data_IF_548813011291
#
_entry.id   IF_548813011291
#
_cell.length_a   1.000
_cell.length_b   1.000
_cell.length_c   1.000
_cell.angle_alpha   90.00
_cell.angle_beta   90.00
_cell.angle_gamma   90.00
#
_symmetry.space_group_name_H-M   'P 1'
#
loop_
_entity.id
_entity.type
_entity.pdbx_description
1 polymer ?
#
# COMPACT_ATOMS: atom_id res chain seq x y z
N UNK A 1 20.17 -15.24 -5.30
CA UNK A 1 19.38 -15.29 -6.35
C UNK A 1 18.49 -14.30 -6.09
N UNK A 2 18.59 -13.16 -7.38
CA UNK A 2 17.72 -12.14 -7.10
C UNK A 2 16.24 -12.56 -7.41
N UNK A 3 15.59 -12.95 -6.88
CA UNK A 3 13.84 -12.76 -7.10
C UNK A 3 13.22 -11.65 -7.42
N UNK A 4 13.41 -11.34 -8.84
CA UNK A 4 12.56 -10.26 -9.20
C UNK A 4 11.30 -10.27 -9.23
N UNK A 5 10.45 -9.53 -7.99
CA UNK A 5 8.94 -9.24 -8.46
C UNK A 5 8.63 -9.67 -9.65
N UNK A 6 7.94 -10.54 -10.49
CA UNK A 6 7.68 -10.24 -11.91
C UNK A 6 6.27 -9.44 -11.37
N UNK A 7 6.96 -7.80 -11.95
CA UNK A 7 5.59 -7.22 -12.62
C UNK A 7 4.83 -8.16 -13.23
N UNK A 8 3.53 -8.30 -12.51
CA UNK A 8 2.44 -9.15 -13.28
C UNK A 8 1.80 -7.99 -14.05
N UNK A 9 1.42 -8.36 -15.26
CA UNK A 9 0.79 -7.32 -16.16
C UNK A 9 -0.67 -6.71 -16.48
N UNK A 10 -0.54 -5.81 -15.66
CA UNK A 10 -1.94 -5.00 -14.94
C UNK A 10 -2.88 -4.88 -16.32
N UNK A 11 -3.88 -5.84 -16.06
CA UNK A 11 -4.95 -5.56 -16.73
C UNK A 11 -5.41 -4.20 -16.70
N UNK A 12 -5.95 -3.71 -18.09
CA UNK A 12 -6.64 -2.26 -17.94
C UNK A 12 -7.69 -2.04 -16.91
N UNK A 13 -7.68 -1.26 -16.01
CA UNK A 13 -8.35 -1.07 -14.79
C UNK A 13 -10.04 -0.05 -15.64
N UNK A 14 -10.87 -0.60 -15.93
CA UNK A 14 -11.84 0.15 -16.66
C UNK A 14 -13.35 0.84 -15.64
N UNK A 15 -12.78 2.19 -14.81
CA UNK A 15 -14.09 2.88 -14.03
C UNK A 15 -15.29 3.25 -14.14
N UNK A 16 -15.98 2.87 -13.29
CA UNK A 16 -17.26 3.07 -13.26
C UNK A 16 -17.80 3.86 -12.02
N UNK A 17 -17.96 5.25 -13.04
CA UNK A 17 -18.82 6.41 -12.40
C UNK A 17 -20.15 5.97 -11.81
N UNK A 18 -20.40 6.22 -10.56
CA UNK A 18 -19.51 6.99 -9.22
C UNK A 18 -18.62 6.30 -8.43
N UNK A 19 -18.82 5.06 -8.47
CA UNK A 19 -18.49 3.90 -7.43
C UNK A 19 -17.01 4.08 -7.22
N UNK A 20 -16.13 4.58 -8.21
CA UNK A 20 -14.80 3.69 -8.88
C UNK A 20 -14.01 5.21 -8.52
N UNK A 21 -14.82 6.14 -8.50
CA UNK A 21 -14.24 7.85 -7.73
C UNK A 21 -14.21 7.89 -6.42
N UNK A 22 -15.42 7.15 -5.55
CA UNK A 22 -15.21 7.07 -4.47
C UNK A 22 -14.70 6.30 -3.78
N UNK A 23 -14.55 4.96 -4.87
CA UNK A 23 -13.24 4.15 -3.77
C UNK A 23 -11.96 4.67 -3.89
N UNK A 24 -11.44 5.40 -5.59
CA UNK A 24 -10.03 6.02 -5.38
C UNK A 24 -10.27 7.19 -4.62
N UNK A 25 -10.94 7.81 -4.39
CA UNK A 25 -11.05 9.35 -3.49
C UNK A 25 -10.36 8.67 -1.67
N UNK A 26 -10.90 7.30 -1.48
CA UNK A 26 -10.89 6.76 -0.44
C UNK A 26 -9.25 6.42 -0.01
N UNK A 27 -9.08 5.72 -1.20
CA UNK A 27 -7.33 5.32 -1.40
C UNK A 27 -6.92 6.08 -1.10
N UNK A 28 -6.81 7.45 -2.32
CA UNK A 28 -5.80 8.40 -1.74
C UNK A 28 -5.59 9.07 -0.37
N UNK A 29 -7.00 9.14 0.25
CA UNK A 29 -6.98 9.59 1.79
C UNK A 29 -6.14 8.85 2.42
N UNK A 30 -6.48 7.55 2.13
CA UNK A 30 -5.28 6.50 2.96
C UNK A 30 -3.93 6.96 3.04
N UNK A 31 -3.73 6.88 1.38
CA UNK A 31 -2.09 7.53 1.40
C UNK A 31 -1.38 8.45 1.33
N UNK A 32 -2.25 9.90 1.66
CA UNK A 32 -2.10 10.82 2.45
C UNK A 32 -2.34 10.69 4.12
N UNK A 33 -3.02 9.72 4.23
CA UNK A 33 -2.96 9.24 5.80
C UNK A 33 -1.30 8.58 6.46
N UNK A 34 -1.06 7.83 5.26
CA UNK A 34 -0.09 7.31 5.45
C UNK A 34 1.23 7.69 5.43
N UNK A 35 1.30 8.67 4.34
CA UNK A 35 2.30 9.74 4.44
C UNK A 35 2.73 10.60 5.51
N UNK A 36 1.46 11.29 6.11
CA UNK A 36 1.61 12.67 7.30
C UNK A 36 2.00 11.41 8.79
N UNK A 37 1.52 10.19 8.62
CA UNK A 37 1.84 9.16 9.91
C UNK A 37 3.71 8.91 9.81
N UNK A 38 4.20 8.74 8.88
CA UNK A 38 5.59 8.41 8.16
C UNK A 38 6.14 9.78 8.79
N UNK A 39 5.50 10.59 8.53
CA UNK A 39 6.50 12.04 8.37
C UNK A 39 6.50 12.57 10.41
N UNK A 40 5.31 12.24 11.17
CA UNK A 40 5.27 12.80 12.36
C UNK A 40 5.56 11.84 13.27
N UNK A 41 5.72 10.14 13.10
CA UNK A 41 6.26 9.05 14.18
C UNK A 41 7.92 8.92 13.96
N UNK A 42 8.09 8.93 12.59
CA UNK A 42 9.43 9.15 12.44
C UNK A 42 10.01 7.42 12.39
N UNK A 43 9.17 6.46 11.82
CA UNK A 43 9.33 5.44 11.67
C UNK A 43 10.83 5.05 10.62
N UNK A 44 12.01 4.48 11.62
CA UNK A 44 13.08 4.20 11.08
C UNK A 44 13.32 3.45 9.85
N UNK A 45 13.75 4.02 8.52
CA UNK A 45 13.90 3.21 7.39
C UNK A 45 12.67 2.79 6.71
N UNK A 46 11.42 3.07 7.09
CA UNK A 46 10.33 3.42 6.09
C UNK A 46 9.94 5.13 5.47
N UNK A 47 9.89 4.87 3.73
CA UNK A 47 9.20 5.64 3.03
C UNK A 47 8.50 5.26 2.42
N UNK A 48 8.00 6.50 1.32
CA UNK A 48 7.25 6.20 0.24
C UNK A 48 8.25 6.75 -0.42
N UNK A 49 8.45 5.65 -1.72
CA UNK A 49 9.09 5.87 -2.70
C UNK A 49 8.52 6.16 -4.17
N UNK A 50 8.01 6.65 -4.92
CA UNK A 50 8.02 7.33 -5.94
C UNK A 50 8.76 6.51 -7.19
N UNK A 51 7.50 5.90 -8.05
CA UNK A 51 9.03 5.25 -9.49
C UNK A 51 8.98 6.29 -10.30
N UNK A 52 9.67 5.85 -11.46
CA UNK A 52 10.12 6.51 -12.78
C UNK A 52 9.12 7.07 -13.42
N UNK A 53 8.84 8.22 -13.99
CA UNK A 53 7.84 8.51 -15.30
C UNK A 53 6.80 8.91 -14.53
N UNK A 54 6.04 9.25 -13.09
CA UNK A 54 4.89 9.51 -12.12
C UNK A 54 5.03 11.46 -12.66
N UNK A 55 4.59 11.66 -13.39
CA UNK A 55 4.86 13.39 -14.03
C UNK A 55 3.19 13.46 -13.76
N UNK A 56 2.44 12.25 -14.23
CA UNK A 56 1.17 12.46 -14.89
C UNK A 56 0.36 12.33 -13.10
N UNK A 57 0.57 11.71 -11.79
CA UNK A 57 -0.20 11.80 -10.46
C UNK A 57 -0.07 10.82 -10.21
N UNK A 58 -1.20 9.95 -9.52
CA UNK A 58 -1.16 8.29 -8.92
C UNK A 58 -1.86 7.74 -10.02
N UNK A 59 -1.04 6.60 -10.31
CA UNK A 59 -1.78 5.70 -11.18
C UNK A 59 -2.17 4.70 -10.20
N UNK A 60 -3.61 4.69 -10.22
CA UNK A 60 -4.21 3.68 -9.73
C UNK A 60 -4.57 2.37 -10.54
N UNK A 61 -4.05 0.90 -10.12
CA UNK A 61 -4.24 -0.15 -10.60
C UNK A 61 -5.51 -1.08 -9.37
N UNK A 62 -6.20 -1.91 -9.89
CA UNK A 62 -7.43 -2.90 -9.60
C UNK A 62 -6.92 -4.38 -9.51
N UNK A 63 -6.63 -4.98 -8.58
CA UNK A 63 -6.14 -6.39 -8.62
C UNK A 63 -7.08 -7.42 -9.04
N UNK A 64 -7.26 -8.09 -9.83
CA UNK A 64 -7.85 -8.77 -10.92
C UNK A 64 -8.62 -10.23 -10.08
N UNK A 65 -7.92 -10.82 -9.13
CA UNK A 65 -8.37 -11.70 -8.24
C UNK A 65 -9.53 -10.99 -6.98
N UNK A 66 -9.46 -10.14 -6.41
CA UNK A 66 -9.89 -9.24 -4.96
C UNK A 66 -10.75 -8.35 -5.97
N UNK A 67 -10.14 -7.28 -6.65
CA UNK A 67 -11.15 -6.31 -6.64
C UNK A 67 -10.09 -4.85 -5.89
N UNK A 68 -9.47 -5.19 -5.27
CA UNK A 68 -8.62 -4.65 -4.25
C UNK A 68 -7.93 -3.25 -4.91
N UNK A 69 -7.71 -1.89 -4.71
CA UNK A 69 -7.26 -1.12 -5.33
C UNK A 69 -6.00 -0.56 -4.90
N UNK A 70 -5.11 -0.44 -5.74
CA UNK A 70 -3.84 0.02 -5.16
C UNK A 70 -2.98 0.67 -5.76
N UNK A 71 -2.22 2.22 -5.49
CA UNK A 71 -1.22 2.55 -6.07
C UNK A 71 -0.17 2.10 -6.73
N UNK A 72 0.22 2.03 -7.91
CA UNK A 72 1.03 0.88 -8.87
C UNK A 72 2.53 2.34 -8.68
N UNK A 73 2.40 3.41 -8.50
CA UNK A 73 3.40 3.81 -8.69
C UNK A 73 4.07 5.36 -7.97
N UNK A 74 3.33 4.52 -6.08
CA UNK A 74 4.26 4.74 -5.43
C UNK A 74 4.22 3.59 -3.84
N UNK A 75 5.23 3.41 -3.77
CA UNK A 75 5.29 2.43 -3.01
C UNK A 75 5.80 2.55 -1.01
N UNK A 76 5.22 1.82 -0.52
CA UNK A 76 5.98 2.15 0.94
C UNK A 76 7.16 1.05 0.58
N UNK A 77 7.90 1.38 1.53
CA UNK A 77 9.78 0.41 1.36
C UNK A 77 9.58 0.57 3.43
N UNK A 78 9.63 -0.71 3.61
CA UNK A 78 10.06 -0.98 5.07
C UNK A 78 11.77 -1.54 4.89
N UNK A 79 12.62 -0.84 5.54
CA UNK A 79 13.97 -1.47 5.56
C UNK A 79 14.24 -1.07 3.97
N UNK A 80 14.07 -1.12 2.80
CA UNK A 80 14.45 -1.21 1.73
C UNK A 80 13.66 -2.12 0.95
N UNK A 81 12.54 -2.63 1.43
CA UNK A 81 11.24 -3.58 0.86
C UNK A 81 10.81 -3.32 0.86
N UNK A 82 10.04 -3.48 -0.57
CA UNK A 82 8.50 -2.74 -0.82
C UNK A 82 7.54 -3.71 -0.02
N UNK A 83 6.96 -2.98 0.46
CA UNK A 83 5.38 -3.69 0.85
C UNK A 83 4.27 -3.06 -0.12
N UNK A 84 3.34 -4.23 0.11
CA UNK A 84 2.63 -4.39 -1.19
C UNK A 84 1.10 -3.79 -0.43
N UNK A 85 0.28 -2.85 -0.54
CA UNK A 85 -0.47 -1.85 0.07
C UNK A 85 -1.95 -1.92 -1.28
N UNK A 86 -2.79 -2.46 -0.31
CA UNK A 86 -4.14 -2.54 -0.71
C UNK A 86 -5.22 -2.14 -0.01
N UNK A 87 -6.86 -1.12 -0.57
CA UNK A 87 -7.61 -0.77 -0.35
C UNK A 87 -8.66 -2.13 -0.98
N UNK A 88 -9.20 -2.57 -0.16
CA UNK A 88 -10.83 -3.54 -0.41
C UNK A 88 -11.80 -2.51 -1.05
N UNK A 89 -12.52 -2.84 -2.07
CA UNK A 89 -13.83 -2.30 -2.91
C UNK A 89 -15.25 -2.36 -1.77
N UNK A 90 -15.60 -0.52 -1.88
CA UNK A 90 -16.66 -0.74 -1.25
C UNK A 90 -16.44 -0.50 -0.01
N UNK A 91 -15.44 -0.87 1.19
CA UNK A 91 -15.16 -0.90 2.25
C UNK A 91 -15.56 0.63 2.79
N UNK A 92 -16.17 0.63 3.73
CA UNK A 92 -16.72 1.57 4.31
C UNK A 92 -16.53 2.13 5.85
N UNK A 93 -15.15 1.60 6.24
CA UNK A 93 -14.27 2.03 7.32
C UNK A 93 -13.34 3.51 6.67
N UNK A 94 -13.21 4.42 7.84
CA UNK A 94 -12.43 5.59 7.83
C UNK A 94 -11.49 5.62 6.94
N UNK A 95 -10.42 4.33 7.28
CA UNK A 95 -9.19 4.11 6.75
C UNK A 95 -9.04 2.76 6.23
N UNK A 96 -9.45 1.87 5.05
CA UNK A 96 -9.63 0.24 4.80
C UNK A 96 -8.19 0.30 4.29
N UNK A 97 -7.17 0.67 4.25
CA UNK A 97 -5.82 0.57 4.01
C UNK A 97 -5.25 -0.51 4.39
N UNK A 98 -4.66 -1.85 3.56
CA UNK A 98 -4.17 -3.12 4.55
C UNK A 98 -2.62 -3.50 3.28
N UNK A 99 -2.05 -3.97 4.51
CA UNK A 99 -0.56 -4.60 4.05
C UNK A 99 -1.01 -5.56 3.57
N UNK A 100 -0.49 -6.52 2.21
CA UNK A 100 -0.70 -8.00 1.82
C UNK A 100 1.01 -8.67 2.09
N UNK A 101 1.25 -9.60 3.39
CA UNK A 101 2.31 -10.02 3.59
C UNK A 101 2.59 -11.16 2.14
N UNK A 102 3.80 -11.93 1.66
CA UNK A 102 4.32 -13.16 0.93
C UNK A 102 3.49 -14.19 0.98
N UNK A 103 2.43 -14.40 2.69
CA UNK A 103 1.43 -15.20 2.47
C UNK A 103 0.36 -15.04 2.73
N UNK A 104 -0.15 -14.00 1.28
CA UNK A 104 -1.31 -13.51 1.66
C UNK A 104 -2.43 -13.24 2.60
N UNK A 105 -1.54 -12.64 3.73
CA UNK A 105 -2.46 -12.32 5.13
C UNK A 105 -2.24 -10.88 4.94
N UNK A 106 -3.30 -10.16 5.24
CA UNK A 106 -3.60 -8.98 5.35
C UNK A 106 -3.59 -8.41 6.56
N UNK A 107 -2.93 -7.09 6.72
CA UNK A 107 -1.94 -6.33 8.00
C UNK A 107 -3.02 -4.99 7.96
N UNK A 108 -4.01 -4.71 9.04
CA UNK A 108 -4.21 -3.48 8.59
C UNK A 108 -3.23 -2.41 9.44
N UNK A 109 -2.86 -1.13 7.88
CA UNK A 109 -2.47 -0.15 8.34
C UNK A 109 -2.69 0.77 9.39
N UNK A 110 -3.89 0.90 9.52
CA UNK A 110 -4.36 1.95 10.12
C UNK A 110 -5.56 1.49 11.72
N UNK A 111 -5.65 1.89 12.65
CA UNK A 111 -6.74 2.32 13.52
C UNK A 111 -7.68 2.98 13.03
N UNK A 112 -8.90 2.93 13.94
CA UNK A 112 -10.04 3.67 13.17
C UNK A 112 -10.01 5.51 13.28
N UNK A 113 -9.16 5.70 14.20
CA UNK A 113 -8.69 7.55 14.08
C UNK A 113 -7.58 7.51 13.20
N UNK A 114 -7.11 6.70 12.11
CA UNK A 114 -6.12 7.08 11.13
C UNK A 114 -4.48 7.01 11.74
N UNK A 115 -4.52 6.69 12.80
CA UNK A 115 -3.22 6.49 13.72
C UNK A 115 -2.51 5.11 13.26
N UNK A 116 -1.50 4.55 13.02
CA UNK A 116 -0.81 3.26 12.44
C UNK A 116 -1.13 1.99 13.72
N UNK A 117 -1.90 1.28 12.80
CA UNK A 117 -1.68 0.04 13.77
C UNK A 117 -0.33 -0.99 14.68
N UNK A 118 -1.05 -1.06 14.89
CA UNK A 118 0.21 -2.12 16.68
C UNK A 118 0.76 -3.48 15.08
N UNK A 119 -0.37 -3.60 14.36
CA UNK A 119 0.12 -4.66 13.76
C UNK A 119 0.79 -4.63 12.48
N UNK A 120 0.66 -3.37 12.08
CA UNK A 120 2.17 -2.59 10.94
C UNK A 120 3.15 -2.49 11.72
N UNK A 121 3.18 -1.65 12.64
CA UNK A 121 4.35 -1.49 13.12
C UNK A 121 5.16 -3.03 13.75
N UNK A 122 4.48 -3.65 14.63
CA UNK A 122 5.16 -4.90 14.64
C UNK A 122 5.58 -5.70 13.53
N UNK A 123 5.22 -5.51 12.12
CA UNK A 123 5.70 -5.86 10.94
C UNK A 123 6.78 -5.10 10.34
N UNK A 124 6.71 -3.78 10.37
CA UNK A 124 7.81 -3.36 9.74
C UNK A 124 8.74 -2.96 10.16
N UNK A 125 8.64 -2.84 12.28
CA UNK A 125 9.82 -2.60 12.83
C UNK A 125 10.94 -4.29 12.51
N UNK A 126 10.12 -5.33 11.98
CA UNK A 126 11.12 -6.72 12.46
C UNK A 126 12.57 -6.24 11.18
N UNK A 127 13.74 -6.01 11.42
CA UNK A 127 14.69 -6.01 10.83
C UNK A 127 14.46 -7.26 9.37
N UNK A 128 14.37 -7.29 8.84
CA UNK A 128 14.50 -8.42 7.69
C UNK A 128 16.03 -9.32 8.01
N UNK A 129 15.71 -10.36 8.30
CA UNK A 129 16.90 -11.26 8.94
C UNK A 129 17.84 -11.14 8.05
N UNK A 130 18.67 -10.79 7.63
CA UNK A 130 19.31 -10.76 6.36
C UNK A 130 19.89 -12.35 5.89
N UNK A 131 19.19 -12.77 4.70
CA UNK A 131 19.68 -13.35 4.12
C UNK A 131 20.88 -13.95 4.19
N UNK A 132 21.57 -15.29 4.93
CA UNK A 132 22.68 -15.08 5.37
C UNK A 132 23.38 -15.37 4.00
N UNK A 133 25.09 -14.71 3.97
CA UNK A 133 25.76 -15.20 2.62
C UNK A 133 25.89 -16.00 2.71
#
# INVERSE_FOLDING_TARGET
MNSRMEAKAVAPYYRVIPRDLFNEANLLKCMGRLYINLEQEGLEGCELVQGEGCEQGFDIGQDEDTGALFVSNVTLEAHGIPQRLIRPLNAREAYPLFLVTEDDDEIPVFNEDGSFSEELKAHIERPASRPGF
#
